data_IF_919240599396
#
_entry.id   IF_919240599396
#
_cell.length_a   1.000
_cell.length_b   1.000
_cell.length_c   1.000
_cell.angle_alpha   90.00
_cell.angle_beta   90.00
_cell.angle_gamma   90.00
#
_symmetry.space_group_name_H-M   'P 1'
#
loop_
_entity.id
_entity.type
_entity.pdbx_description
1 polymer ?
#
# COMPACT_ATOMS: atom_id res chain seq x y z
N UNK A 1 -17.42 25.15 -25.22
CA UNK A 1 -16.06 25.58 -25.55
C UNK A 1 -15.17 24.66 -25.05
N UNK A 2 -14.09 24.06 -25.77
CA UNK A 2 -13.15 22.94 -25.36
C UNK A 2 -12.38 23.94 -24.55
N UNK A 3 -12.33 23.78 -23.65
CA UNK A 3 -11.22 23.98 -22.39
C UNK A 3 -9.55 22.84 -22.83
N UNK A 4 -9.05 23.82 -22.84
CA UNK A 4 -7.68 23.49 -23.18
C UNK A 4 -6.88 22.89 -22.82
N UNK A 5 -6.37 21.93 -22.68
CA UNK A 5 -5.86 21.14 -21.06
C UNK A 5 -4.76 22.10 -20.74
N UNK A 6 -4.01 22.27 -19.68
CA UNK A 6 -2.91 22.97 -19.24
C UNK A 6 -1.60 21.89 -19.91
N UNK A 7 -0.80 22.97 -20.34
CA UNK A 7 0.54 21.85 -20.30
C UNK A 7 1.77 21.63 -20.14
N UNK A 8 2.00 20.26 -19.40
CA UNK A 8 2.92 20.08 -18.64
C UNK A 8 4.02 18.94 -19.02
N UNK A 9 5.19 19.48 -18.63
CA UNK A 9 6.90 18.92 -18.86
C UNK A 9 7.35 18.23 -17.69
N UNK A 10 7.87 17.27 -17.99
CA UNK A 10 7.97 16.25 -17.03
C UNK A 10 10.17 16.26 -17.37
N UNK A 11 10.99 17.48 -16.91
CA UNK A 11 12.50 17.48 -16.98
C UNK A 11 13.58 16.64 -16.60
N UNK A 12 14.41 15.64 -16.44
CA UNK A 12 15.15 15.16 -16.54
C UNK A 12 16.85 15.08 -16.77
N UNK A 13 17.75 14.72 -16.81
CA UNK A 13 19.19 14.45 -17.02
C UNK A 13 19.07 14.00 -18.39
N UNK A 14 18.75 12.74 -18.81
CA UNK A 14 18.78 11.99 -20.01
C UNK A 14 17.65 11.73 -20.33
N UNK A 15 16.17 12.16 -20.13
CA UNK A 15 14.79 11.49 -20.64
C UNK A 15 14.97 10.26 -20.54
N UNK A 16 15.52 9.31 -20.04
CA UNK A 16 15.50 7.90 -19.95
C UNK A 16 14.70 7.07 -18.85
N UNK A 17 14.74 6.99 -17.77
CA UNK A 17 13.62 6.78 -16.40
C UNK A 17 12.52 7.28 -15.95
N UNK A 18 13.05 8.34 -14.96
CA UNK A 18 12.10 8.92 -14.04
C UNK A 18 11.18 10.06 -15.22
N UNK A 19 11.34 10.81 -15.55
CA UNK A 19 10.60 11.43 -16.37
C UNK A 19 9.99 11.02 -17.58
N UNK A 20 10.62 9.48 -18.39
CA UNK A 20 9.57 8.76 -19.05
C UNK A 20 8.63 7.71 -17.85
N UNK A 21 8.68 7.69 -16.62
CA UNK A 21 7.65 6.81 -15.86
C UNK A 21 6.80 7.82 -15.72
N UNK A 22 7.39 8.73 -15.32
CA UNK A 22 6.30 10.66 -14.63
C UNK A 22 5.07 11.04 -15.59
N UNK A 23 5.70 10.68 -17.36
CA UNK A 23 4.85 11.17 -18.60
C UNK A 23 4.07 9.96 -18.56
N UNK A 24 4.56 8.89 -18.68
CA UNK A 24 3.38 7.40 -18.54
C UNK A 24 1.89 7.52 -17.45
N UNK A 25 2.70 8.19 -16.23
CA UNK A 25 1.37 7.97 -15.09
C UNK A 25 0.75 9.34 -15.55
N UNK A 26 1.49 10.48 -15.60
CA UNK A 26 0.33 11.56 -16.06
C UNK A 26 -0.47 11.52 -16.71
N UNK A 27 -0.17 10.72 -18.29
CA UNK A 27 -0.79 10.77 -19.35
C UNK A 27 -1.71 9.98 -18.81
N UNK A 28 -2.24 8.66 -18.17
CA UNK A 28 -2.68 7.64 -17.59
C UNK A 28 -3.85 8.18 -16.90
N UNK A 29 -3.15 8.59 -15.68
CA UNK A 29 -3.96 9.19 -14.29
C UNK A 29 -4.74 10.45 -14.50
N UNK A 30 -3.81 11.63 -15.45
CA UNK A 30 -4.49 13.27 -15.47
C UNK A 30 -4.37 13.49 -17.22
N UNK A 31 -4.75 12.47 -18.15
CA UNK A 31 -5.05 12.77 -19.41
C UNK A 31 -5.88 13.49 -20.09
N UNK A 32 -7.19 13.46 -19.12
CA UNK A 32 -8.48 14.08 -19.36
C UNK A 32 -7.85 15.87 -18.60
N UNK A 33 -7.32 16.24 -17.44
CA UNK A 33 -6.43 17.54 -17.47
C UNK A 33 -5.21 18.11 -17.86
N UNK A 34 -4.47 17.52 -18.10
CA UNK A 34 -3.08 17.75 -18.88
C UNK A 34 -2.73 17.10 -19.95
N UNK A 35 -2.04 18.05 -20.60
CA UNK A 35 -1.20 17.63 -22.41
C UNK A 35 0.34 17.74 -21.76
N UNK A 36 0.56 15.90 -21.43
CA UNK A 36 1.75 15.51 -20.96
C UNK A 36 2.33 15.95 -21.57
N UNK A 37 3.60 16.01 -21.20
CA UNK A 37 5.10 16.21 -22.27
C UNK A 37 6.50 15.82 -21.14
N UNK A 38 7.40 14.80 -21.51
CA UNK A 38 8.80 14.60 -21.01
C UNK A 38 9.99 14.98 -21.80
N UNK A 39 11.28 15.69 -20.99
CA UNK A 39 12.55 15.82 -21.89
C UNK A 39 13.42 15.56 -21.51
N UNK A 40 14.31 15.50 -22.04
CA UNK A 40 16.29 15.98 -21.31
C UNK A 40 16.99 17.04 -21.23
N UNK A 41 17.82 17.14 -20.70
CA UNK A 41 18.85 18.06 -21.10
C UNK A 41 19.86 17.62 -21.78
N UNK A 42 19.87 15.91 -21.91
CA UNK A 42 20.53 14.94 -22.77
C UNK A 42 19.82 14.02 -23.42
N UNK A 43 20.21 13.41 -24.29
CA UNK A 43 19.23 12.06 -24.30
C UNK A 43 20.24 11.06 -24.19
N UNK A 44 19.46 9.84 -23.65
CA UNK A 44 19.98 9.14 -22.91
C UNK A 44 19.59 7.25 -23.98
N UNK A 45 18.48 7.98 -24.45
CA UNK A 45 17.56 6.38 -24.70
C UNK A 45 16.45 6.35 -23.45
N UNK A 46 15.41 5.54 -24.20
CA UNK A 46 14.08 5.03 -22.99
C UNK A 46 15.28 3.67 -22.72
N UNK A 47 15.07 3.88 -21.39
CA UNK A 47 15.52 2.76 -20.62
C UNK A 47 14.80 1.49 -20.32
N UNK A 48 15.00 0.31 -20.74
CA UNK A 48 14.38 -1.26 -21.15
C UNK A 48 13.61 -1.62 -19.47
N UNK A 49 14.22 -1.27 -18.56
CA UNK A 49 13.74 -1.80 -16.99
C UNK A 49 12.95 -0.82 -16.61
N UNK A 50 12.95 0.62 -17.03
CA UNK A 50 11.55 1.60 -16.77
C UNK A 50 10.69 1.13 -17.64
N UNK A 51 10.38 0.76 -18.92
CA UNK A 51 9.37 0.12 -19.84
C UNK A 51 8.87 -0.94 -19.17
N UNK A 52 9.89 -2.06 -18.85
CA UNK A 52 9.19 -3.51 -18.08
C UNK A 52 8.10 -3.15 -16.86
N UNK A 53 9.04 -2.11 -15.78
CA UNK A 53 7.97 -2.01 -14.42
C UNK A 53 6.92 -1.07 -14.34
N UNK A 54 6.91 -0.17 -15.50
CA UNK A 54 5.72 0.46 -16.17
C UNK A 54 4.31 -0.53 -16.34
N UNK A 55 5.02 -1.49 -17.43
CA UNK A 55 4.28 -2.56 -18.15
C UNK A 55 3.62 -3.47 -17.17
N UNK A 56 4.49 -3.82 -15.97
CA UNK A 56 3.84 -4.58 -14.93
C UNK A 56 2.69 -3.81 -13.86
N UNK A 57 2.93 -2.64 -13.83
CA UNK A 57 1.67 -1.59 -13.79
C UNK A 57 0.67 -0.87 -14.54
N UNK A 58 0.89 -1.96 -15.54
CA UNK A 58 -0.37 -1.67 -17.02
C UNK A 58 -0.69 -0.83 -17.57
N UNK A 59 0.98 0.04 -17.76
CA UNK A 59 1.16 1.42 -18.46
C UNK A 59 2.16 1.26 -19.15
N UNK A 60 1.83 1.43 -20.70
CA UNK A 60 2.54 1.19 -21.75
C UNK A 60 3.36 2.31 -22.40
N UNK A 61 4.69 2.40 -21.78
CA UNK A 61 5.65 3.43 -22.13
C UNK A 61 6.87 3.06 -23.49
N UNK A 62 6.61 2.13 -24.07
CA UNK A 62 7.45 0.66 -24.94
C UNK A 62 7.50 2.05 -26.47
N UNK A 63 6.16 2.81 -26.68
CA UNK A 63 6.41 3.88 -27.73
C UNK A 63 6.69 5.11 -27.86
N UNK A 64 7.61 5.02 -26.41
CA UNK A 64 7.79 6.94 -25.96
C UNK A 64 9.56 6.66 -26.37
N UNK A 65 9.72 8.11 -26.73
CA UNK A 65 11.12 7.97 -26.97
C UNK A 65 11.92 9.28 -26.13
N UNK A 66 13.10 9.34 -26.23
CA UNK A 66 14.22 10.10 -25.44
C UNK A 66 14.34 11.49 -26.63
N UNK A 67 13.94 12.28 -25.63
CA UNK A 67 13.71 13.37 -26.36
C UNK A 67 14.37 15.37 -25.35
N UNK A 68 15.09 15.76 -26.51
CA UNK A 68 15.84 16.85 -26.04
C UNK A 68 14.85 17.95 -25.71
N UNK A 69 15.05 19.17 -24.88
CA UNK A 69 13.88 20.37 -24.91
C UNK A 69 14.28 20.90 -25.64
N UNK A 70 15.27 21.17 -26.81
CA UNK A 70 15.10 21.76 -27.92
C UNK A 70 14.31 21.19 -28.95
N UNK A 71 13.76 19.94 -28.88
CA UNK A 71 12.83 19.38 -29.69
C UNK A 71 11.31 20.12 -29.29
N UNK A 72 11.36 20.28 -28.04
CA UNK A 72 9.93 20.83 -27.36
C UNK A 72 9.90 22.78 -27.66
N UNK A 73 11.11 22.93 -28.54
CA UNK A 73 10.81 24.47 -28.70
C UNK A 73 9.64 24.87 -29.40
N UNK A 74 8.93 25.98 -28.92
CA UNK A 74 7.41 26.34 -29.22
C UNK A 74 6.60 25.97 -28.45
N UNK A 75 6.55 25.05 -27.69
CA UNK A 75 5.45 24.60 -26.86
C UNK A 75 5.50 25.33 -25.62
N UNK A 76 4.72 26.27 -25.48
CA UNK A 76 4.57 27.08 -23.96
C UNK A 76 3.57 25.93 -23.10
N UNK A 77 4.78 25.80 -22.15
CA UNK A 77 4.13 25.07 -20.79
C UNK A 77 3.68 25.65 -19.52
N UNK A 78 2.53 25.84 -19.02
CA UNK A 78 1.89 25.92 -17.90
C UNK A 78 2.96 25.40 -16.92
N UNK A 79 3.06 24.54 -16.73
CA UNK A 79 4.18 23.60 -15.72
C UNK A 79 5.32 22.73 -15.84
N UNK A 80 6.47 23.45 -15.22
CA UNK A 80 7.73 22.40 -15.41
C UNK A 80 7.77 21.73 -14.30
N UNK A 81 8.08 20.46 -14.12
CA UNK A 81 8.80 19.46 -13.13
C UNK A 81 9.89 19.24 -13.29
N UNK A 82 10.69 20.05 -12.39
CA UNK A 82 12.30 19.03 -12.45
C UNK A 82 12.13 17.77 -11.68
N UNK A 83 12.77 16.65 -12.27
CA UNK A 83 12.28 15.34 -11.55
C UNK A 83 13.75 14.66 -11.09
N UNK A 84 14.75 15.32 -10.99
CA UNK A 84 16.25 14.67 -10.63
C UNK A 84 16.62 16.61 -10.07
N UNK A 85 17.72 16.22 -9.34
CA UNK A 85 18.45 17.43 -8.50
C UNK A 85 19.31 18.31 -10.14
N UNK A 86 20.16 17.29 -10.68
CA UNK A 86 21.02 17.87 -11.96
C UNK A 86 20.24 18.80 -12.75
N UNK A 87 18.74 18.03 -13.25
CA UNK A 87 17.87 19.03 -14.07
C UNK A 87 17.12 19.83 -13.23
N UNK A 88 17.07 20.40 -11.79
CA UNK A 88 17.03 21.32 -11.34
C UNK A 88 17.86 22.36 -11.46
N UNK A 89 19.13 22.23 -11.04
CA UNK A 89 20.55 23.26 -11.50
C UNK A 89 20.57 23.43 -12.65
N UNK A 90 20.69 22.11 -13.69
CA UNK A 90 20.41 23.30 -15.27
C UNK A 90 19.73 23.39 -15.68
N UNK A 91 18.26 23.63 -15.33
CA UNK A 91 16.84 23.92 -15.64
C UNK A 91 17.22 25.18 -16.39
N UNK A 92 16.99 25.51 -17.72
CA UNK A 92 16.42 26.38 -18.40
C UNK A 92 15.77 27.32 -18.06
N UNK A 93 16.02 28.63 -18.76
CA UNK A 93 15.16 30.06 -18.45
C UNK A 93 13.31 29.53 -19.22
N UNK A 94 12.54 29.51 -18.44
CA UNK A 94 11.42 29.70 -19.43
C UNK A 94 10.21 30.77 -19.13
N UNK A 95 9.79 31.33 -20.24
CA UNK A 95 9.04 32.22 -20.42
C UNK A 95 8.03 32.57 -18.73
N UNK A 96 7.86 33.83 -18.89
CA UNK A 96 7.18 33.94 -17.41
C UNK A 96 5.69 33.31 -17.09
N UNK A 97 4.84 33.17 -17.72
CA UNK A 97 3.70 32.01 -17.49
C UNK A 97 3.77 30.95 -17.07
N UNK A 98 5.39 29.78 -17.39
CA UNK A 98 5.08 28.90 -16.66
C UNK A 98 5.81 28.69 -15.38
N UNK A 99 5.00 27.76 -14.45
CA UNK A 99 5.50 27.80 -12.94
C UNK A 99 6.73 26.56 -13.21
N UNK A 100 7.52 26.69 -12.87
CA UNK A 100 8.58 25.52 -12.74
C UNK A 100 8.38 24.85 -10.75
N UNK A 101 8.84 23.58 -10.83
CA UNK A 101 8.66 23.11 -9.51
C UNK A 101 9.58 21.75 -9.28
N UNK A 102 10.40 21.89 -8.73
CA UNK A 102 11.34 20.72 -8.55
C UNK A 102 10.39 19.45 -7.14
N UNK A 103 10.89 18.34 -8.15
CA UNK A 103 10.75 17.12 -6.86
C UNK A 103 11.66 16.00 -6.92
N UNK A 104 13.05 15.44 -6.36
CA UNK A 104 14.04 14.97 -6.17
C UNK A 104 13.47 13.07 -6.19
N UNK A 105 13.83 12.43 -7.13
CA UNK A 105 13.53 10.87 -6.95
C UNK A 105 14.89 10.60 -6.92
N UNK A 106 15.27 9.47 -6.57
CA UNK A 106 16.65 8.56 -6.66
C UNK A 106 16.30 8.39 -7.36
N UNK A 107 17.91 7.74 -8.29
CA UNK A 107 18.10 7.51 -9.78
C UNK A 107 18.43 6.34 -10.11
N UNK A 108 17.50 4.98 -10.34
CA UNK A 108 16.58 4.35 -10.21
C UNK A 108 18.32 3.45 -11.32
N UNK A 109 19.06 3.70 -12.08
CA UNK A 109 20.32 3.18 -12.42
C UNK A 109 21.70 3.30 -12.04
N UNK A 110 21.76 4.51 -10.87
CA UNK A 110 22.47 4.30 -9.71
C UNK A 110 22.22 3.40 -8.46
N UNK A 111 21.10 3.48 -7.97
CA UNK A 111 21.05 2.32 -6.94
C UNK A 111 21.25 0.79 -7.97
N UNK A 112 20.72 0.80 -9.18
CA UNK A 112 20.87 -0.86 -9.76
C UNK A 112 22.52 -0.87 -10.19
N UNK A 113 23.03 -0.07 -10.00
CA UNK A 113 24.68 -0.19 -10.56
C UNK A 113 25.84 -1.20 -9.22
N UNK A 114 24.92 -1.43 -7.60
CA UNK A 114 25.89 -1.98 -7.21
C UNK A 114 25.36 -3.12 -6.64
N UNK A 115 23.91 -3.77 -7.57
CA UNK A 115 23.09 -5.16 -7.25
C UNK A 115 23.81 -6.04 -8.31
N UNK A 116 23.79 -7.25 -8.28
CA UNK A 116 24.12 -8.37 -9.08
C UNK A 116 23.16 -8.89 -9.66
N UNK A 117 21.86 -9.00 -8.91
CA UNK A 117 20.53 -9.87 -9.99
C UNK A 117 19.49 -8.63 -10.52
N UNK A 118 19.25 -9.73 -11.43
CA UNK A 118 18.25 -8.70 -11.93
C UNK A 118 17.27 -8.34 -11.67
N UNK A 119 16.77 -9.15 -10.68
CA UNK A 119 15.11 -8.82 -9.59
C UNK A 119 15.41 -7.70 -8.38
N UNK A 120 16.73 -7.65 -8.24
CA UNK A 120 16.70 -6.75 -7.18
C UNK A 120 17.11 -4.93 -7.84
N UNK A 121 17.07 -5.21 -9.40
CA UNK A 121 17.76 -4.09 -10.12
C UNK A 121 16.45 -3.45 -10.27
N UNK A 122 15.47 -4.46 -11.08
CA UNK A 122 13.92 -4.12 -11.02
C UNK A 122 13.58 -3.57 -9.55
N UNK A 123 13.77 -3.73 -8.95
CA UNK A 123 12.81 -3.35 -7.40
C UNK A 123 13.49 -2.16 -7.12
N UNK A 124 14.65 -1.40 -7.62
CA UNK A 124 15.07 0.06 -7.35
C UNK A 124 13.72 0.60 -8.36
N UNK A 125 13.77 0.56 -9.47
CA UNK A 125 12.77 1.00 -10.55
C UNK A 125 11.48 0.31 -10.21
N UNK A 126 10.92 0.07 -9.54
CA UNK A 126 9.17 -0.33 -8.90
C UNK A 126 9.13 0.33 -7.34
N UNK A 127 10.49 0.61 -6.91
CA UNK A 127 10.24 1.63 -5.41
C UNK A 127 10.17 2.98 -6.38
N UNK A 128 10.91 3.44 -7.01
CA UNK A 128 11.12 4.90 -7.93
C UNK A 128 9.62 5.07 -8.63
N UNK A 129 9.48 3.81 -9.21
CA UNK A 129 8.24 4.09 -10.18
C UNK A 129 6.97 4.63 -9.23
N UNK A 130 6.77 4.33 -7.77
CA UNK A 130 5.76 3.75 -6.85
C UNK A 130 5.58 4.82 -6.04
N UNK A 131 6.82 5.70 -6.10
CA UNK A 131 7.45 7.36 -5.86
C UNK A 131 6.58 8.60 -6.60
N UNK A 132 6.76 7.98 -7.63
CA UNK A 132 6.52 8.92 -9.02
C UNK A 132 4.90 8.68 -9.41
N UNK A 133 4.16 7.74 -8.64
CA UNK A 133 2.92 7.27 -8.88
C UNK A 133 2.27 8.19 -7.87
N UNK A 134 2.87 7.78 -6.80
CA UNK A 134 2.00 8.85 -5.32
C UNK A 134 2.67 10.16 -5.50
N UNK A 135 3.57 10.66 -6.42
CA UNK A 135 3.40 11.99 -6.89
C UNK A 135 2.10 12.33 -7.42
N UNK A 136 2.32 11.99 -8.75
CA UNK A 136 1.05 12.06 -10.01
C UNK A 136 -0.29 12.15 -9.36
N UNK A 137 -0.59 11.57 -8.46
CA UNK A 137 -1.82 11.06 -7.92
C UNK A 137 -2.26 12.72 -7.25
N UNK A 138 -1.02 13.51 -6.40
CA UNK A 138 -1.44 14.56 -5.95
C UNK A 138 -1.12 16.22 -6.97
N UNK A 139 -0.77 15.58 -8.16
CA UNK A 139 -0.15 16.72 -9.01
C UNK A 139 -1.65 17.80 -8.79
N UNK A 140 -2.54 17.82 -9.49
CA UNK A 140 -3.51 18.68 -9.25
C UNK A 140 -3.54 19.85 -8.25
N UNK A 141 -3.58 18.98 -7.06
CA UNK A 141 -3.32 19.45 -5.87
C UNK A 141 -2.72 20.63 -5.44
N UNK A 142 -1.34 19.73 -5.85
CA UNK A 142 0.11 20.60 -5.52
C UNK A 142 0.14 21.32 -6.14
N UNK A 143 -0.44 21.60 -7.79
CA UNK A 143 -0.53 22.40 -8.96
C UNK A 143 -1.52 24.02 -8.46
N UNK A 144 -2.25 23.61 -7.95
CA UNK A 144 -3.50 24.14 -7.99
C UNK A 144 -3.37 24.60 -5.96
N UNK A 145 -2.41 24.56 -5.28
CA UNK A 145 -2.04 25.33 -3.91
C UNK A 145 -3.40 25.08 -3.44
N UNK A 146 -3.87 23.82 -2.89
CA UNK A 146 -4.94 23.62 -2.18
C UNK A 146 -3.94 23.00 -0.74
N UNK A 147 -4.39 24.33 0.20
CA UNK A 147 -4.27 23.62 1.72
C UNK A 147 -4.89 22.70 2.11
N UNK A 148 -4.65 21.59 2.53
CA UNK A 148 -4.53 20.59 3.32
C UNK A 148 -6.40 21.33 4.10
N UNK A 149 -7.66 21.47 3.46
CA UNK A 149 -8.88 21.75 3.97
C UNK A 149 -8.48 20.80 5.37
N UNK A 150 -8.40 21.38 6.64
CA UNK A 150 -9.09 20.42 7.41
C UNK A 150 -10.38 20.59 7.39
N UNK A 151 -11.42 19.24 7.35
CA UNK A 151 -12.60 18.85 7.20
C UNK A 151 -12.84 19.15 9.08
N UNK A 152 -13.75 20.71 9.40
CA UNK A 152 -14.57 20.52 9.87
C UNK A 152 -15.22 19.58 10.34
N UNK A 153 -15.18 18.33 11.06
CA UNK A 153 -16.51 17.75 11.56
C UNK A 153 -17.63 17.92 11.32
N UNK A 154 -18.72 17.64 11.17
CA UNK A 154 -20.33 18.20 11.58
C UNK A 154 -20.48 18.36 12.69
N UNK A 155 -20.79 19.72 12.68
CA UNK A 155 -21.24 20.46 14.08
C UNK A 155 -20.86 21.63 14.72
N UNK A 156 -20.08 22.41 13.74
CA UNK A 156 -19.37 23.47 14.26
C UNK A 156 -19.71 25.12 13.51
N UNK A 157 -21.03 25.46 14.19
CA UNK A 157 -21.33 26.79 14.42
C UNK A 157 -19.95 27.75 14.00
N UNK A 158 -19.23 27.98 13.48
CA UNK A 158 -18.20 29.20 13.49
C UNK A 158 -18.39 30.56 13.29
N UNK A 159 -18.54 31.27 14.77
CA UNK A 159 -18.11 32.74 14.76
C UNK A 159 -16.69 33.11 14.67
N UNK A 160 -16.40 33.75 13.86
CA UNK A 160 -14.32 34.15 14.07
C UNK A 160 -14.07 34.86 15.54
N UNK A 161 -13.20 34.40 15.97
CA UNK A 161 -11.82 35.54 16.08
C UNK A 161 -10.70 34.80 16.80
N UNK A 162 -10.01 35.44 16.23
CA UNK A 162 -8.22 35.24 16.37
C UNK A 162 -7.66 35.35 17.62
N UNK A 163 -6.81 34.49 18.03
CA UNK A 163 -5.41 34.60 19.45
C UNK A 163 -5.47 33.89 20.53
N UNK A 164 -5.09 32.77 20.50
CA UNK A 164 -4.69 32.33 21.51
C UNK A 164 -3.25 31.49 21.32
N UNK A 165 -1.73 31.58 21.57
CA UNK A 165 -1.12 31.13 21.55
C UNK A 165 0.60 31.46 22.71
N UNK A 166 -0.61 31.16 23.55
CA UNK A 166 0.89 31.64 24.75
C UNK A 166 -0.02 30.27 25.97
N UNK A 167 -0.93 29.70 26.06
CA UNK A 167 -1.44 28.92 26.86
C UNK A 167 -1.00 27.73 26.37
N UNK A 168 -1.10 27.37 25.33
CA UNK A 168 -0.65 25.72 25.12
C UNK A 168 1.10 25.61 24.97
N UNK A 169 1.78 26.52 24.80
CA UNK A 169 3.10 25.90 25.63
C UNK A 169 3.48 25.84 26.57
N UNK A 170 2.62 26.70 27.90
CA UNK A 170 3.25 26.04 29.13
C UNK A 170 2.41 25.04 29.62
N UNK A 171 1.19 24.52 28.99
CA UNK A 171 0.53 23.04 29.47
C UNK A 171 1.28 22.42 29.16
N UNK A 172 2.05 22.22 27.40
CA UNK A 172 3.20 20.87 27.17
C UNK A 172 4.41 21.20 28.08
N UNK A 173 4.86 22.57 28.38
CA UNK A 173 5.63 22.26 29.52
C UNK A 173 5.35 21.85 30.79
N UNK A 174 3.81 22.00 31.22
CA UNK A 174 4.43 21.27 32.74
C UNK A 174 3.95 19.89 32.59
N UNK A 175 3.51 19.29 31.69
CA UNK A 175 2.77 17.44 31.46
C UNK A 175 4.12 17.15 30.88
N UNK A 176 5.22 17.59 30.45
CA UNK A 176 6.56 16.75 30.44
C UNK A 176 7.72 17.10 31.83
N UNK A 177 7.53 18.20 32.37
CA UNK A 177 7.91 18.31 33.91
C UNK A 177 7.40 16.88 34.65
N UNK A 178 6.16 16.86 34.89
CA UNK A 178 5.47 16.21 35.55
C UNK A 178 5.97 14.76 35.05
N UNK A 179 6.19 14.29 33.99
CA UNK A 179 6.05 13.00 33.38
C UNK A 179 7.77 12.47 33.89
N UNK A 180 8.53 13.33 33.60
CA UNK A 180 10.02 13.31 33.79
C UNK A 180 10.26 13.25 35.74
N UNK A 181 9.58 13.76 36.52
CA UNK A 181 9.17 13.52 37.86
C UNK A 181 9.10 12.08 37.93
N UNK A 182 7.83 11.64 37.40
CA UNK A 182 7.54 10.81 37.96
C UNK A 182 7.79 9.48 37.19
N UNK A 183 8.96 9.21 36.22
CA UNK A 183 10.00 8.60 35.87
C UNK A 183 10.66 8.14 37.02
N UNK A 184 11.13 9.43 37.64
CA UNK A 184 12.35 9.51 38.53
C UNK A 184 11.46 8.96 39.73
N UNK A 185 10.90 8.73 40.21
CA UNK A 185 9.96 8.25 41.37
C UNK A 185 9.81 7.03 41.32
N UNK A 186 9.26 6.65 40.09
CA UNK A 186 9.03 5.09 40.02
C UNK A 186 10.66 4.23 39.80
N UNK A 187 11.69 4.98 39.03
CA UNK A 187 12.91 4.20 39.20
C UNK A 187 13.60 4.63 40.62
N UNK A 188 13.32 5.29 41.50
CA UNK A 188 13.57 5.24 43.21
C UNK A 188 12.82 3.85 43.48
N UNK A 189 11.28 4.00 43.66
CA UNK A 189 10.58 3.03 43.88
C UNK A 189 11.33 1.16 43.27
N UNK A 190 11.61 0.92 42.14
CA UNK A 190 12.43 0.23 41.83
C UNK A 190 13.72 -0.50 42.93
N UNK A 191 14.22 0.59 43.04
CA UNK A 191 15.56 0.23 43.83
C UNK A 191 15.50 -0.09 45.31
N UNK A 192 14.16 -0.07 45.78
CA UNK A 192 13.53 -0.99 47.31
C UNK A 192 13.35 -2.83 47.17
N UNK A 193 12.83 -3.01 45.83
CA UNK A 193 12.36 -3.90 45.81
C UNK A 193 13.67 -5.22 45.01
N UNK A 194 14.59 -4.51 44.57
CA UNK A 194 15.89 -5.67 44.56
C UNK A 194 16.91 -5.37 45.62
N UNK A 195 16.66 -4.70 46.86
CA UNK A 195 17.53 -5.25 48.01
C UNK A 195 16.36 -6.05 48.95
N UNK A 196 15.75 -6.96 48.82
CA UNK A 196 15.16 -7.60 49.49
C UNK A 196 15.04 -8.88 48.87
N UNK A 197 15.99 -9.36 47.74
CA UNK A 197 15.78 -10.72 47.42
C UNK A 197 17.18 -11.06 47.09
N UNK A 198 18.18 -9.78 47.46
CA UNK A 198 19.45 -10.86 47.33
C UNK A 198 20.27 -11.26 49.28
N UNK A 199 19.35 -11.25 49.63
CA UNK A 199 19.45 -11.47 51.11
C UNK A 199 19.13 -13.24 51.38
N UNK A 200 18.45 -13.69 50.87
CA UNK A 200 17.58 -15.19 50.62
C UNK A 200 17.97 -16.39 49.62
N UNK A 201 18.90 -16.21 49.23
CA UNK A 201 19.39 -17.67 48.57
C UNK A 201 21.10 -18.14 48.87
N UNK A 202 21.30 -17.94 50.17
CA UNK A 202 22.89 -18.37 50.81
C UNK A 202 22.72 -19.53 51.49
N UNK A 203 22.06 -20.53 51.51
CA UNK A 203 21.56 -21.71 52.09
C UNK A 203 20.75 -22.95 51.15
N UNK A 204 21.61 -23.48 50.13
CA UNK A 204 21.22 -24.89 50.62
C UNK A 204 22.31 -25.79 49.39
N UNK A 205 23.07 -26.56 49.79
CA UNK A 205 24.02 -27.65 48.86
C UNK A 205 24.15 -28.85 49.21
N UNK A 206 23.36 -29.67 48.59
CA UNK A 206 23.72 -31.33 48.36
C UNK A 206 23.82 -32.06 49.64
N UNK A 207 23.25 -33.33 48.98
CA UNK A 207 24.45 -34.04 48.24
C UNK A 207 23.79 -35.71 46.79
N UNK A 208 24.47 -35.82 46.45
CA UNK A 208 24.25 -36.92 45.27
C UNK A 208 24.10 -38.32 45.63
N UNK A 209 23.30 -39.16 44.14
CA UNK A 209 23.80 -40.59 44.23
C UNK A 209 23.86 -40.88 43.08
N UNK A 210 24.42 -41.17 42.08
CA UNK A 210 24.48 -42.73 41.26
C UNK A 210 23.55 -43.78 40.92
N UNK A 211 23.60 -43.46 39.84
CA UNK A 211 24.34 -45.14 38.62
C UNK A 211 24.14 -45.48 37.54
N UNK A 212 24.74 -45.86 36.43
CA UNK A 212 24.49 -47.05 35.16
C UNK A 212 23.80 -46.53 34.34
N UNK A 213 23.26 -46.85 33.10
CA UNK A 213 24.62 -48.14 32.50
C UNK A 213 25.16 -47.80 31.29
N UNK A 214 26.72 -47.82 30.48
CA UNK A 214 27.62 -48.07 29.83
C UNK A 214 26.66 -48.43 28.46
N UNK A 215 27.11 -48.36 27.17
CA UNK A 215 27.99 -48.68 26.59
C UNK A 215 27.69 -48.34 24.78
N UNK A 216 28.32 -48.22 23.74
CA UNK A 216 29.81 -47.99 23.35
C UNK A 216 29.69 -47.75 21.71
N UNK A 217 30.38 -46.98 21.25
CA UNK A 217 31.41 -46.71 20.48
C UNK A 217 31.51 -47.41 19.44
N UNK A 218 31.84 -46.90 17.79
CA UNK A 218 32.63 -46.80 17.11
C UNK A 218 32.44 -45.92 15.95
N UNK A 219 32.58 -44.43 15.23
CA UNK A 219 33.68 -43.94 14.84
C UNK A 219 34.43 -44.74 13.56
N UNK A 220 33.63 -43.48 12.99
CA UNK A 220 34.99 -43.06 11.16
C UNK A 220 35.17 -44.05 10.69
N UNK A 221 35.05 -43.92 9.11
CA UNK A 221 35.82 -43.57 8.30
C UNK A 221 35.81 -43.70 7.05
N UNK A 222 36.24 -43.06 6.21
CA UNK A 222 36.18 -42.64 4.43
C UNK A 222 36.18 -43.78 3.54
N UNK A 223 35.44 -43.99 2.61
CA UNK A 223 35.87 -44.42 0.81
C UNK A 223 34.84 -44.11 0.25
N UNK A 224 34.84 -43.83 -0.87
CA UNK A 224 33.83 -44.04 -2.03
C UNK A 224 34.96 -44.57 -3.16
N UNK A 225 35.14 -45.38 -4.34
CA UNK A 225 34.04 -45.13 -4.97
C UNK A 225 33.15 -46.41 -5.92
N UNK A 226 31.86 -46.02 -6.39
CA UNK A 226 31.44 -47.04 -7.74
C UNK A 226 30.59 -48.57 -7.36
N UNK A 227 29.71 -48.46 -8.20
CA UNK A 227 29.11 -48.56 -9.73
C UNK A 227 27.66 -49.74 -9.45
N UNK A 228 27.19 -49.03 -10.36
CA UNK A 228 25.67 -49.68 -10.80
C UNK A 228 24.74 -49.94 -9.82
N UNK A 229 23.37 -49.39 -10.30
CA UNK A 229 21.85 -50.02 -10.89
C UNK A 229 21.58 -50.56 -9.83
N UNK A 230 19.96 -50.13 -9.83
CA UNK A 230 19.07 -49.29 -10.87
C UNK A 230 17.60 -49.78 -9.56
N UNK A 231 16.73 -49.25 -9.78
CA UNK A 231 14.75 -49.46 -8.95
C UNK A 231 14.65 -49.24 -7.86
N UNK A 232 13.48 -48.53 -7.59
CA UNK A 232 12.64 -48.43 -6.53
C UNK A 232 13.22 -47.69 -5.03
N UNK A 233 13.28 -46.88 -4.85
CA UNK A 233 12.60 -46.53 -3.40
C UNK A 233 11.28 -45.29 -3.81
N UNK A 234 10.64 -45.47 -4.37
CA UNK A 234 9.28 -44.37 -4.57
C UNK A 234 8.38 -44.11 -3.63
N UNK A 235 9.20 -43.96 -2.61
CA UNK A 235 8.91 -43.30 -1.24
C UNK A 235 9.23 -42.62 -0.62
N UNK A 236 10.39 -42.17 -0.90
CA UNK A 236 11.11 -41.25 -0.43
C UNK A 236 11.14 -39.81 -0.98
N UNK A 237 10.10 -39.76 -1.58
CA UNK A 237 9.86 -38.19 -2.40
C UNK A 237 8.50 -37.59 -2.34
N UNK A 238 7.59 -37.94 -1.52
CA UNK A 238 6.26 -37.42 -1.15
C UNK A 238 6.36 -37.07 0.45
N UNK A 239 7.48 -37.07 0.78
CA UNK A 239 7.80 -36.16 2.37
C UNK A 239 8.69 -34.98 2.29
N UNK A 240 9.57 -35.32 1.44
CA UNK A 240 10.41 -33.99 1.26
C UNK A 240 9.98 -33.08 0.47
N UNK A 241 8.68 -33.07 -0.22
CA UNK A 241 8.18 -31.87 -1.19
C UNK A 241 7.12 -31.50 0.08
N UNK A 242 6.63 -32.02 0.71
CA UNK A 242 5.23 -31.53 1.37
C UNK A 242 5.85 -30.70 2.94
N UNK A 243 7.06 -30.53 2.95
CA UNK A 243 7.61 -29.75 4.49
C UNK A 243 8.17 -28.79 3.88
N UNK A 244 8.34 -28.24 2.68
CA UNK A 244 9.23 -27.14 2.20
C UNK A 244 8.27 -26.13 1.77
N UNK A 245 6.78 -26.68 2.29
CA UNK A 245 5.93 -25.38 2.11
C UNK A 245 4.97 -24.90 3.01
N UNK A 246 5.77 -25.06 4.44
CA UNK A 246 5.17 -24.88 5.01
C UNK A 246 6.20 -23.68 6.27
N UNK A 247 7.36 -23.40 5.80
CA UNK A 247 8.37 -22.71 6.16
C UNK A 247 8.88 -21.62 5.81
N UNK A 248 8.59 -20.59 5.15
CA UNK A 248 8.65 -19.59 4.27
C UNK A 248 7.64 -18.23 5.05
N UNK A 249 7.55 -17.96 5.88
CA UNK A 249 6.48 -16.67 6.58
C UNK A 249 7.33 -15.53 5.88
N UNK A 250 6.51 -15.23 5.08
CA UNK A 250 5.82 -13.35 5.65
C UNK A 250 5.72 -12.88 4.05
N UNK A 251 4.50 -13.31 3.51
CA UNK A 251 4.05 -13.12 2.69
C UNK A 251 2.57 -13.24 3.31
N UNK A 252 1.79 -12.08 2.41
CA UNK A 252 0.49 -11.99 2.61
C UNK A 252 0.01 -12.31 1.06
N UNK A 253 -1.45 -12.99 0.94
CA UNK A 253 -1.38 -14.12 0.01
C UNK A 253 -2.81 -13.18 -0.61
N UNK A 254 -2.99 -13.34 -2.15
CA UNK A 254 -3.68 -12.67 -3.01
C UNK A 254 -5.48 -12.47 -3.12
N UNK A 255 -6.18 -11.75 -2.59
CA UNK A 255 -8.10 -12.08 -2.17
C UNK A 255 -8.28 -11.83 -3.63
N UNK A 256 -8.53 -12.87 -4.35
CA UNK A 256 -9.32 -12.73 -5.82
C UNK A 256 -8.05 -11.89 -6.49
N UNK A 257 -9.09 -11.61 -8.31
CA UNK A 257 -8.51 -10.16 -8.96
C UNK A 257 -8.43 -8.63 -8.45
N UNK A 258 -7.36 -8.31 -9.23
CA UNK A 258 -7.14 -6.83 -9.27
C UNK A 258 -8.06 -6.09 -9.94
N UNK A 259 -8.91 -5.20 -9.74
CA UNK A 259 -9.21 -4.06 -10.28
C UNK A 259 -9.50 -2.86 -10.36
N UNK A 260 -9.28 -1.98 -11.24
CA UNK A 260 -8.75 -0.36 -10.98
C UNK A 260 -9.88 0.19 -10.86
N UNK A 261 -10.82 -0.28 -11.18
CA UNK A 261 -12.39 0.79 -10.38
C UNK A 261 -13.21 -0.46 -10.45
N UNK A 262 -14.17 0.20 -9.42
CA UNK A 262 -15.42 -0.76 -9.05
C UNK A 262 -16.59 -0.79 -10.35
N UNK A 263 -16.33 0.30 -11.54
CA UNK A 263 -16.80 0.07 -12.54
C UNK A 263 -16.47 -0.92 -13.72
N UNK A 264 -15.38 -1.99 -13.26
CA UNK A 264 -14.81 -2.80 -13.81
C UNK A 264 -16.19 -4.23 -13.46
N UNK A 265 -16.59 -3.93 -12.76
CA UNK A 265 -17.54 -4.99 -11.74
C UNK A 265 -18.47 -5.41 -12.64
N UNK A 266 -18.72 -4.21 -13.40
CA UNK A 266 -19.95 -4.28 -14.11
C UNK A 266 -19.99 -5.88 -15.46
N UNK A 267 -18.30 -5.85 -15.66
CA UNK A 267 -18.54 -6.57 -16.89
C UNK A 267 -17.84 -8.26 -15.77
N UNK A 268 -16.85 -7.58 -15.12
CA UNK A 268 -15.95 -8.91 -14.53
C UNK A 268 -17.09 -9.67 -13.59
N UNK A 269 -17.74 -8.99 -12.98
CA UNK A 269 -18.97 -9.65 -11.95
C UNK A 269 -20.51 -10.04 -12.74
N UNK A 270 -20.93 -9.80 -13.83
CA UNK A 270 -21.87 -9.75 -14.62
C UNK A 270 -22.77 -10.87 -14.33
N UNK A 271 -22.07 -11.94 -14.21
CA UNK A 271 -22.40 -13.18 -13.89
C UNK A 271 -22.67 -14.25 -12.62
N UNK A 272 -22.10 -12.30 -11.47
CA UNK A 272 -22.13 -12.90 -10.06
C UNK A 272 -23.20 -12.01 -9.34
N UNK A 273 -23.69 -13.10 -8.14
CA UNK A 273 -25.29 -12.50 -7.27
C UNK A 273 -24.57 -11.82 -6.30
N UNK A 274 -22.87 -11.93 -5.94
CA UNK A 274 -22.37 -11.10 -5.29
C UNK A 274 -20.66 -10.67 -5.24
N UNK A 275 -20.39 -9.90 -4.99
CA UNK A 275 -19.12 -9.56 -4.66
C UNK A 275 -18.52 -9.29 -3.25
N UNK A 276 -17.29 -9.85 -3.13
CA UNK A 276 -16.79 -9.21 -2.12
C UNK A 276 -15.33 -8.04 -2.81
N UNK A 277 -14.97 -7.24 -2.43
CA UNK A 277 -14.00 -6.43 -2.48
C UNK A 277 -13.01 -5.86 -1.14
N UNK A 278 -11.79 -6.69 -1.48
CA UNK A 278 -10.92 -6.43 -0.55
C UNK A 278 -10.31 -4.75 -1.04
N UNK A 279 -10.24 -4.37 0.15
CA UNK A 279 -9.54 -2.73 0.30
C UNK A 279 -8.22 -2.85 1.12
N UNK A 280 -7.04 -2.94 0.53
CA UNK A 280 -5.69 -3.07 1.19
C UNK A 280 -5.72 -1.58 1.92
N UNK A 281 -4.69 -1.33 2.68
CA UNK A 281 -3.69 -0.09 3.56
C UNK A 281 -2.70 0.07 2.37
N UNK A 282 -2.67 1.17 1.94
CA UNK A 282 -1.14 1.94 1.33
C UNK A 282 0.04 1.20 2.00
N UNK A 283 -0.31 1.10 3.11
CA UNK A 283 1.66 -0.37 2.99
C UNK A 283 1.52 -1.82 3.19
N UNK A 284 -0.13 -2.66 3.02
CA UNK A 284 0.16 -3.55 2.72
C UNK A 284 -1.18 -3.87 1.62
N UNK A 285 -0.53 -4.51 0.16
CA UNK A 285 -1.06 -4.48 -1.05
C UNK A 285 -2.16 -6.38 -0.35
N UNK A 286 -1.66 -6.54 0.37
CA UNK A 286 -1.98 -8.27 0.72
C UNK A 286 -2.96 -8.46 2.30
N UNK A 287 -3.97 -9.15 2.15
CA UNK A 287 -5.01 -9.44 3.33
C UNK A 287 -3.36 -10.42 4.33
N UNK A 288 -4.31 -9.85 5.56
CA UNK A 288 -3.61 -10.79 6.58
C UNK A 288 -4.17 -12.14 6.36
N UNK A 289 -3.67 -13.11 7.34
CA UNK A 289 -4.10 -14.53 7.18
C UNK A 289 -5.82 -14.59 7.55
N UNK A 290 -5.61 -14.02 8.75
CA UNK A 290 -7.07 -13.62 9.36
C UNK A 290 -8.33 -13.11 8.72
N UNK A 291 -8.24 -12.34 7.74
CA UNK A 291 -8.83 -12.10 6.35
C UNK A 291 -9.34 -12.41 5.36
N UNK A 292 -8.33 -13.13 5.58
CA UNK A 292 -8.10 -14.17 3.72
C UNK A 292 -8.91 -15.67 4.51
N UNK A 293 -8.93 -16.20 5.71
CA UNK A 293 -9.18 -17.38 6.53
C UNK A 293 -11.14 -16.85 6.34
N UNK A 294 -11.41 -15.60 6.69
CA UNK A 294 -12.66 -15.19 6.86
C UNK A 294 -13.37 -14.98 5.88
N UNK A 295 -12.44 -14.47 4.58
CA UNK A 295 -13.46 -14.15 3.40
C UNK A 295 -13.47 -15.19 2.70
N UNK A 296 -12.37 -16.34 2.64
CA UNK A 296 -12.81 -18.17 1.78
C UNK A 296 -14.24 -18.51 2.40
N UNK A 297 -13.37 -18.49 3.94
CA UNK A 297 -14.77 -19.36 4.69
C UNK A 297 -16.48 -18.62 4.17
N UNK A 298 -16.37 -17.51 4.58
CA UNK A 298 -17.84 -16.83 3.65
C UNK A 298 -17.92 -17.12 2.46
N UNK A 299 -17.04 -17.29 1.69
CA UNK A 299 -17.45 -18.04 0.18
C UNK A 299 -17.96 -18.85 0.46
N UNK A 300 -17.25 -20.03 0.78
CA UNK A 300 -17.70 -21.30 0.79
C UNK A 300 -19.36 -21.22 1.60
N UNK A 301 -19.92 -20.57 2.24
CA UNK A 301 -21.11 -20.41 3.01
C UNK A 301 -21.81 -20.12 1.73
N UNK A 302 -21.61 -18.64 1.02
CA UNK A 302 -22.14 -18.23 0.58
C UNK A 302 -22.87 -19.52 -0.89
N UNK A 303 -21.61 -19.75 -1.41
CA UNK A 303 -21.88 -20.45 -2.94
C UNK A 303 -22.77 -22.11 -2.64
N UNK A 304 -22.13 -22.14 -1.00
CA UNK A 304 -23.38 -23.75 -1.01
C UNK A 304 -24.69 -23.31 -0.62
N UNK A 305 -25.19 -22.08 -0.37
CA UNK A 305 -26.28 -21.32 -0.01
C UNK A 305 -26.85 -21.08 -1.89
N UNK A 306 -26.11 -21.53 -2.85
CA UNK A 306 -26.37 -21.15 -4.31
C UNK A 306 -26.04 -19.54 -4.69
N UNK A 307 -25.14 -19.12 -4.15
CA UNK A 307 -25.24 -17.12 -4.29
C UNK A 307 -23.68 -17.77 -5.02
N UNK A 308 -23.63 -16.95 -6.33
CA UNK A 308 -22.45 -17.16 -7.22
C UNK A 308 -21.76 -15.47 -6.22
N UNK A 309 -20.84 -16.53 -5.71
CA UNK A 309 -19.56 -15.06 -5.44
C UNK A 309 -18.22 -14.59 -6.17
N UNK A 310 -18.13 -13.48 -6.83
CA UNK A 310 -16.95 -13.03 -7.09
C UNK A 310 -15.90 -12.46 -5.84
N UNK A 311 -14.55 -12.59 -5.88
CA UNK A 311 -13.39 -11.89 -4.66
C UNK A 311 -12.47 -11.23 -5.90
N UNK A 312 -12.49 -9.34 -5.08
CA UNK A 312 -11.40 -8.96 -6.03
C UNK A 312 -11.04 -8.26 -4.78
N UNK A 313 -9.80 -7.46 -5.08
CA UNK A 313 -8.39 -6.83 -4.59
C UNK A 313 -8.67 -5.85 -5.21
N UNK A 314 -9.28 -4.33 -5.07
CA UNK A 314 -9.22 -2.98 -5.94
C UNK A 314 -7.73 -2.47 -4.98
N UNK A 315 -7.63 -1.70 -6.25
CA UNK A 315 -5.84 -1.63 -6.12
C UNK A 315 -5.84 -0.32 -5.56
N UNK A 316 -5.12 0.02 -4.40
CA UNK A 316 -4.28 1.33 -4.22
C UNK A 316 -4.53 2.41 -5.13
N UNK A 317 -3.81 2.13 -5.83
CA UNK A 317 -3.76 2.82 -7.11
C UNK A 317 -5.10 3.49 -7.71
N UNK A 318 -6.15 3.32 -7.34
CA UNK A 318 -7.38 3.09 -8.49
C UNK A 318 -8.25 4.84 -7.59
N UNK A 319 -8.65 5.51 -8.53
CA UNK A 319 -9.38 6.73 -8.35
C UNK A 319 -10.79 6.00 -7.22
N UNK A 320 -11.31 5.39 -7.45
CA UNK A 320 -12.42 4.51 -6.65
C UNK A 320 -11.55 4.23 -4.90
N UNK A 321 -10.27 3.70 -4.80
CA UNK A 321 -9.61 3.63 -3.76
C UNK A 321 -9.67 4.83 -3.16
N UNK A 322 -9.23 6.08 -3.92
CA UNK A 322 -9.32 6.94 -2.91
C UNK A 322 -10.36 7.87 -2.04
N UNK A 323 -11.62 7.67 -3.02
CA UNK A 323 -12.99 7.84 -2.86
C UNK A 323 -13.49 6.93 -1.48
N UNK A 324 -13.06 5.94 -1.09
CA UNK A 324 -13.40 4.46 -0.36
C UNK A 324 -12.59 4.91 0.77
N UNK A 325 -11.40 5.27 0.87
CA UNK A 325 -10.28 4.62 1.66
C UNK A 325 -10.52 6.25 2.29
N UNK A 326 -11.00 7.05 2.53
CA UNK A 326 -11.46 8.72 3.21
C UNK A 326 -12.85 8.38 3.47
N UNK A 327 -13.86 7.09 3.07
CA UNK A 327 -14.96 7.23 4.21
C UNK A 327 -14.88 6.12 4.87
N UNK A 328 -13.98 5.00 4.75
CA UNK A 328 -13.64 3.34 5.65
C UNK A 328 -12.28 3.54 6.13
N UNK A 329 -12.24 2.93 7.33
CA UNK A 329 -11.10 2.70 7.46
C UNK A 329 -10.48 1.17 6.78
N UNK A 330 -9.26 1.52 6.53
CA UNK A 330 -8.89 0.24 5.62
C UNK A 330 -7.87 -0.45 6.82
N UNK A 331 -7.41 -1.65 6.74
CA UNK A 331 -8.14 -2.94 5.71
C UNK A 331 -9.76 -2.90 6.07
N UNK A 332 -10.10 -2.73 4.64
CA UNK A 332 -11.91 -3.34 4.87
C UNK A 332 -11.77 -4.22 3.62
N UNK A 333 -13.47 -5.02 4.37
CA UNK A 333 -13.78 -5.80 2.78
C UNK A 333 -15.42 -5.41 2.56
N UNK A 334 -15.69 -4.63 1.25
CA UNK A 334 -16.79 -4.08 0.78
C UNK A 334 -17.68 -5.32 0.41
N UNK A 335 -18.47 -5.33 0.78
CA UNK A 335 -19.65 -6.56 0.16
C UNK A 335 -20.50 -6.03 -0.54
N UNK A 336 -20.95 -6.26 -1.67
CA UNK A 336 -22.22 -5.54 -2.82
C UNK A 336 -22.56 -6.54 -3.31
N UNK A 337 -23.93 -6.63 -3.66
CA UNK A 337 -24.95 -7.13 -4.11
C UNK A 337 -25.54 -6.57 -5.34
N UNK A 338 -25.59 -8.02 -6.37
CA UNK A 338 -25.57 -7.51 -7.68
C UNK A 338 -27.57 -6.89 -7.75
N UNK A 339 -27.70 -5.43 -8.24
CA UNK A 339 -28.63 -4.81 -8.04
C UNK A 339 -29.53 -4.37 -6.73
N UNK A 340 -29.05 -4.30 -5.84
CA UNK A 340 -28.90 -4.35 -4.51
C UNK A 340 -27.84 -3.05 -3.76
N UNK A 341 -27.88 -3.08 -2.78
CA UNK A 341 -26.23 -2.06 -2.14
C UNK A 341 -25.62 -2.28 -1.99
N UNK A 342 -24.29 -1.88 -1.29
CA UNK A 342 -23.52 -2.21 -0.64
C UNK A 342 -22.95 -2.33 1.42
N UNK A 343 -22.17 -3.30 1.43
CA UNK A 343 -22.06 -2.61 3.31
C UNK A 343 -20.54 -2.92 3.43
N UNK A 344 -19.82 -2.28 4.00
CA UNK A 344 -18.31 -2.37 4.46
C UNK A 344 -18.38 -3.18 6.06
N UNK A 345 -17.15 -4.53 6.02
CA UNK A 345 -16.49 -4.74 7.14
C UNK A 345 -15.33 -3.86 7.27
N UNK A 346 -15.29 -3.07 8.52
CA UNK A 346 -13.73 -3.04 8.92
C UNK A 346 -13.21 -3.60 10.32
N UNK A 347 -12.21 -3.02 9.93
CA UNK A 347 -11.22 -3.59 11.31
C UNK A 347 -11.14 -5.22 11.65
N UNK A 348 -11.81 -5.94 12.27
CA UNK A 348 -10.76 -7.40 12.68
C UNK A 348 -12.44 -8.05 11.38
N UNK A 349 -11.85 -8.10 10.42
CA UNK A 349 -12.68 -9.10 9.33
C UNK A 349 -12.52 -10.79 9.99
N UNK A 350 -14.09 -10.69 10.04
CA UNK A 350 -14.82 -12.24 10.56
C UNK A 350 -15.87 -13.14 9.56
N UNK A 351 -15.98 -14.02 9.47
CA UNK A 351 -16.92 -14.59 8.34
C UNK A 351 -18.66 -14.01 8.84
N UNK A 352 -18.23 -14.18 10.16
CA UNK A 352 -19.55 -14.03 10.56
C UNK A 352 -20.26 -12.43 10.11
N UNK A 353 -19.06 -11.51 10.12
CA UNK A 353 -19.83 -10.06 9.97
C UNK A 353 -19.74 -9.82 8.71
N UNK A 354 -18.66 -10.52 7.69
CA UNK A 354 -19.09 -10.62 6.14
C UNK A 354 -20.38 -11.16 5.49
N UNK A 355 -20.86 -12.03 6.34
CA UNK A 355 -22.33 -12.55 6.17
C UNK A 355 -23.07 -11.65 6.48
N UNK A 356 -22.84 -10.92 7.44
CA UNK A 356 -23.76 -10.05 7.94
C UNK A 356 -23.83 -8.70 7.34
N UNK A 357 -23.46 -8.84 7.06
CA UNK A 357 -22.87 -7.31 5.50
C UNK A 357 -23.38 -7.95 4.53
N UNK A 358 -23.12 -8.97 3.86
CA UNK A 358 -24.49 -9.50 2.99
C UNK A 358 -25.72 -9.54 2.75
N UNK A 359 -25.80 -10.03 4.44
CA UNK A 359 -27.55 -9.97 4.49
C UNK A 359 -27.80 -8.49 4.16
N UNK A 360 -26.75 -7.17 5.12
CA UNK A 360 -27.69 -5.77 5.14
C UNK A 360 -27.51 -4.75 3.37
N UNK A 361 -26.32 -5.46 2.97
CA UNK A 361 -26.48 -5.25 1.41
C UNK A 361 -27.57 -5.58 0.52
N UNK A 362 -27.81 -6.69 1.05
CA UNK A 362 -29.03 -7.57 0.31
C UNK A 362 -29.89 -6.88 0.37
N UNK A 363 -30.19 -6.54 1.47
CA UNK A 363 -31.96 -5.43 2.16
C UNK A 363 -32.06 -4.10 1.62
N UNK A 364 -30.59 -2.96 1.22
CA UNK A 364 -30.72 -1.98 0.84
C UNK A 364 -30.78 -1.77 -0.60
N UNK A 365 -31.45 -2.25 -1.06
CA UNK A 365 -32.00 -2.60 -2.99
C UNK A 365 -33.46 -2.16 -2.53
N UNK A 366 -33.54 -0.85 -2.31
CA UNK A 366 -35.30 -0.19 -2.44
C UNK A 366 -35.68 1.34 -2.52
N UNK A 367 -34.87 1.31 -3.50
CA UNK A 367 -35.25 2.38 -4.40
C UNK A 367 -36.69 2.19 -5.03
N UNK A 368 -37.95 1.89 -4.92
CA UNK A 368 -38.65 1.92 -5.37
C UNK A 368 -39.96 3.14 -5.24
N UNK A 369 -40.22 4.31 -6.25
CA UNK A 369 -40.98 5.30 -6.35
C UNK A 369 -42.49 4.98 -5.88
N UNK A 370 -42.12 4.65 -4.49
CA UNK A 370 -43.57 5.25 -3.76
C UNK A 370 -43.42 4.76 -2.35
N UNK A 371 -44.32 5.58 -1.36
CA UNK A 371 -44.60 5.55 0.12
C UNK A 371 -43.37 6.34 0.97
N UNK A 372 -43.65 7.83 1.33
CA UNK A 372 -42.95 8.31 1.99
C UNK A 372 -43.41 7.52 3.74
N UNK A 373 -42.25 8.15 4.56
CA UNK A 373 -42.82 7.96 6.40
C UNK A 373 -41.84 9.38 6.67
N UNK A 374 -42.33 10.56 7.15
CA UNK A 374 -41.90 11.24 7.99
C UNK A 374 -41.55 10.61 9.21
N UNK A 375 -40.69 11.57 10.15
CA UNK A 375 -40.45 11.18 11.81
C UNK A 375 -41.55 10.58 12.17
N UNK A 376 -40.71 9.98 13.02
CA UNK A 376 -41.47 8.91 14.09
C UNK A 376 -40.66 8.99 15.76
N UNK A 377 -40.92 10.50 16.43
CA UNK A 377 -40.26 10.16 18.47
C UNK A 377 -40.63 9.37 18.98
N UNK A 378 -39.66 9.17 19.38
CA UNK A 378 -39.76 8.30 21.33
C UNK A 378 -38.74 8.72 21.84
N UNK A 379 -38.71 9.20 23.47
CA UNK A 379 -39.66 9.40 23.98
C UNK A 379 -39.05 10.58 25.19
N UNK A 380 -39.96 10.91 26.06
CA UNK A 380 -40.11 11.78 26.87
C UNK A 380 -39.64 11.43 28.44
N UNK A 381 -38.61 11.61 29.01
CA UNK A 381 -38.89 12.12 30.30
C UNK A 381 -38.01 13.93 30.72
#
# INVERSE_FOLDING_TARGET
MEQTKKKILFLCTGNSCRSQMAEGWARHLKGSEFEVYSAGIEKHGLNPYAVKVMAEAGVDISKHYSKLLSELKGIEFDFVITVCGHANENCPFFPGKTKVIHVGFEDPPKLAKELETEEDKLNCYRKVRDEIFKFILQLSDKLNGKKEVSVCGEGCSCNTASSKSKKVKVIVSLVVLLAIVGIFFYKASLKQENKLVETNTSAFNLPKSEESVKAEVQSNSVSEPNKSKESDDTQIQSIQENNAILASKQNGEKIGDYIESLSELNKLASSKDAVLIFIPTPKSEFADAQTQSAVLAAQQTLNSNGISLGLFTLMPVSQDYLMISRQIQAPAVLVANKGRGMAAVTGDVTESKLLQAFVTSSRSGGCGTSSGCGPSSVGCN
#
